data_IF_816321812812
#
_entry.id   IF_816321812812
#
_cell.length_a   1.000
_cell.length_b   1.000
_cell.length_c   1.000
_cell.angle_alpha   90.00
_cell.angle_beta   90.00
_cell.angle_gamma   90.00
#
_symmetry.space_group_name_H-M   'P 1'
#
loop_
_entity.id
_entity.type
_entity.pdbx_description
1 polymer ?
#
# COMPACT_ATOMS: atom_id res chain seq x y z
N UNK A 1 -0.29 23.11 -17.04
CA UNK A 1 -0.81 22.22 -16.05
C UNK A 1 -0.42 20.73 -16.37
N UNK A 2 0.83 20.83 -16.12
CA UNK A 2 1.14 19.33 -16.86
C UNK A 2 0.62 17.74 -15.70
N UNK A 3 0.34 16.90 -15.95
CA UNK A 3 0.05 15.97 -15.04
C UNK A 3 1.04 15.15 -15.11
N UNK A 4 1.65 15.48 -13.61
CA UNK A 4 2.76 14.45 -13.09
C UNK A 4 3.19 13.56 -12.46
N UNK A 5 1.62 12.73 -12.89
CA UNK A 5 1.66 10.90 -12.50
C UNK A 5 1.93 10.41 -13.95
N UNK A 6 3.08 10.56 -14.41
CA UNK A 6 3.98 9.32 -15.88
C UNK A 6 3.23 7.95 -15.29
N UNK A 7 3.13 7.45 -15.80
CA UNK A 7 2.57 5.88 -15.96
C UNK A 7 3.24 5.11 -15.33
N UNK A 8 2.38 4.43 -14.26
CA UNK A 8 3.15 3.82 -13.15
C UNK A 8 2.27 2.26 -14.12
N UNK A 9 4.25 1.71 -14.18
CA UNK A 9 3.49 0.69 -14.39
C UNK A 9 4.08 -0.23 -13.21
N UNK A 10 2.51 -0.64 -12.13
CA UNK A 10 2.72 -1.51 -11.19
C UNK A 10 2.75 -2.57 -11.76
N UNK A 11 3.58 -3.58 -11.21
CA UNK A 11 3.61 -5.09 -11.66
C UNK A 11 2.02 -5.71 -11.09
N UNK A 12 2.00 -6.80 -12.00
CA UNK A 12 0.58 -7.04 -11.53
C UNK A 12 0.72 -7.43 -10.28
N UNK A 13 -0.57 -7.52 -10.21
CA UNK A 13 -1.00 -7.76 -8.15
C UNK A 13 -0.56 -9.00 -8.00
N UNK A 14 0.49 -8.94 -6.82
CA UNK A 14 0.77 -10.34 -6.36
C UNK A 14 0.22 -11.47 -5.94
N UNK A 15 -0.65 -11.03 -5.05
CA UNK A 15 -1.41 -11.97 -3.98
C UNK A 15 -2.90 -12.37 -5.19
N UNK A 16 -3.11 -11.25 -6.10
CA UNK A 16 -4.27 -11.41 -7.08
C UNK A 16 -4.00 -11.82 -8.61
N UNK A 17 -3.02 -12.85 -8.93
CA UNK A 17 -2.45 -13.39 -9.72
C UNK A 17 -3.33 -14.90 -10.02
N UNK A 18 -4.14 -14.88 -10.91
CA UNK A 18 -4.38 -16.27 -11.39
C UNK A 18 -3.64 -17.90 -11.22
N UNK A 19 -4.28 -18.39 -10.58
CA UNK A 19 -3.95 -19.37 -9.87
C UNK A 19 -2.38 -19.72 -8.70
N UNK A 20 -2.44 -18.54 -8.41
CA UNK A 20 -1.36 -18.27 -7.23
C UNK A 20 -1.88 -17.70 -5.52
N UNK A 21 -3.66 -17.76 -5.55
CA UNK A 21 -4.29 -17.14 -4.67
C UNK A 21 -4.20 -17.89 -3.19
N UNK A 22 -3.91 -17.95 -2.16
CA UNK A 22 -3.34 -18.39 -0.78
C UNK A 22 -5.36 -18.81 -0.83
N UNK A 23 -5.53 -20.14 -0.45
CA UNK A 23 -6.59 -20.43 0.15
C UNK A 23 -7.32 -19.73 0.90
N UNK A 24 -6.59 -18.86 2.13
CA UNK A 24 -7.22 -18.31 2.94
C UNK A 24 -7.78 -16.95 2.44
N UNK A 25 -7.65 -16.91 1.46
CA UNK A 25 -8.38 -15.66 1.09
C UNK A 25 -9.75 -15.11 0.35
N UNK A 26 -10.39 -16.66 0.02
CA UNK A 26 -11.34 -16.88 -0.49
C UNK A 26 -11.95 -17.50 0.66
N UNK A 27 -11.86 -17.98 1.96
CA UNK A 27 -12.32 -18.71 3.19
C UNK A 27 -12.68 -17.50 4.21
N UNK A 28 -11.56 -16.33 4.06
CA UNK A 28 -12.19 -15.85 5.49
C UNK A 28 -13.42 -14.96 4.83
N UNK A 29 -14.41 -14.63 6.35
CA UNK A 29 -15.41 -13.70 6.26
C UNK A 29 -14.92 -12.11 6.04
N UNK A 30 -13.61 -11.61 6.04
CA UNK A 30 -13.34 -10.60 5.77
C UNK A 30 -13.09 -10.13 4.43
N UNK A 31 -13.40 -8.86 3.97
CA UNK A 31 -12.85 -8.15 2.30
C UNK A 31 -11.19 -8.36 2.39
N UNK A 32 -10.91 -9.23 1.64
CA UNK A 32 -9.57 -8.95 1.49
C UNK A 32 -8.88 -7.88 0.42
N UNK A 33 -7.92 -6.79 0.00
CA UNK A 33 -7.77 -6.07 -0.41
C UNK A 33 -6.16 -6.47 -0.89
N UNK A 34 -5.62 -5.79 -2.12
CA UNK A 34 -4.28 -5.47 -2.55
C UNK A 34 -3.96 -4.35 -2.04
N UNK A 35 -2.64 -3.85 -1.64
CA UNK A 35 -2.28 -2.68 -0.96
C UNK A 35 -0.58 -2.94 -1.57
N UNK A 36 -0.14 -1.97 -2.29
CA UNK A 36 1.48 -1.43 -2.97
C UNK A 36 1.99 -0.33 -2.23
N UNK A 37 2.71 -0.50 -1.28
CA UNK A 37 3.42 -0.03 -0.02
C UNK A 37 4.35 1.67 -0.75
N UNK A 38 4.59 1.59 -2.23
CA UNK A 38 5.06 2.46 -2.96
C UNK A 38 4.42 3.03 -3.72
N UNK A 39 3.30 2.55 -3.87
CA UNK A 39 1.77 3.32 -4.49
C UNK A 39 1.36 4.01 -3.44
N UNK A 40 0.90 3.15 -2.33
CA UNK A 40 0.53 4.20 -0.99
C UNK A 40 1.36 5.27 -0.71
N UNK A 41 2.79 5.32 -0.27
CA UNK A 41 3.17 6.12 -0.22
C UNK A 41 3.57 7.20 -1.23
N UNK A 42 3.50 6.92 -2.99
CA UNK A 42 3.49 8.13 -4.10
C UNK A 42 2.10 8.76 -3.92
N UNK A 43 0.72 7.83 -3.18
CA UNK A 43 -0.49 8.60 -3.22
C UNK A 43 -0.02 9.57 -2.23
N UNK A 44 0.64 9.83 -1.17
CA UNK A 44 0.12 10.19 -0.20
C UNK A 44 0.91 11.71 -0.07
N UNK A 45 1.93 11.52 -0.72
CA UNK A 45 2.91 12.54 -1.11
C UNK A 45 2.70 13.28 -2.64
N UNK A 46 1.86 12.67 -3.38
CA UNK A 46 1.63 13.27 -4.73
C UNK A 46 2.35 12.88 -5.62
N UNK A 47 3.30 12.50 -5.21
CA UNK A 47 4.68 11.97 -6.23
C UNK A 47 5.62 10.90 -6.04
N UNK A 48 6.38 10.45 -6.78
CA UNK A 48 6.99 9.12 -6.41
C UNK A 48 8.08 9.75 -5.53
N UNK A 49 8.23 8.81 -4.68
CA UNK A 49 9.40 8.74 -3.38
C UNK A 49 10.72 8.75 -4.32
N UNK A 50 11.73 9.79 -3.21
CA UNK A 50 12.84 9.93 -3.90
C UNK A 50 13.75 9.11 -3.62
N UNK A 51 13.70 8.59 -2.88
CA UNK A 51 14.94 7.93 -1.97
C UNK A 51 14.67 6.24 -1.82
N UNK A 52 15.03 5.37 -2.18
CA UNK A 52 14.81 4.14 -2.23
C UNK A 52 14.93 3.89 -0.48
N UNK A 53 13.83 3.13 -0.40
CA UNK A 53 12.90 2.63 1.07
C UNK A 53 14.36 1.98 1.83
N UNK A 54 15.06 1.51 1.81
CA UNK A 54 16.42 0.96 2.31
C UNK A 54 16.76 2.37 3.29
N UNK A 55 17.79 2.80 2.65
CA UNK A 55 17.80 4.05 3.32
C UNK A 55 17.58 5.04 4.15
N UNK A 56 18.30 5.99 4.91
CA UNK A 56 17.81 6.67 6.22
C UNK A 56 17.05 7.59 5.36
N UNK A 57 17.15 8.40 4.26
CA UNK A 57 16.68 9.36 3.61
C UNK A 57 15.43 9.41 3.23
N UNK A 58 14.89 7.37 2.72
CA UNK A 58 14.49 7.10 1.95
C UNK A 58 12.80 6.72 3.39
N UNK A 59 13.77 6.53 4.44
CA UNK A 59 12.90 6.06 5.82
C UNK A 59 12.42 7.41 6.24
N UNK A 60 13.11 8.64 6.31
CA UNK A 60 12.50 10.06 6.81
C UNK A 60 11.55 10.75 5.76
N UNK A 61 11.94 10.07 4.56
CA UNK A 61 10.57 10.69 3.15
C UNK A 61 9.10 9.93 3.67
N UNK A 62 9.16 8.80 4.05
CA UNK A 62 8.15 8.31 4.34
C UNK A 62 7.37 8.20 5.18
N UNK A 63 8.50 8.78 6.37
CA UNK A 63 7.53 9.14 7.85
C UNK A 63 7.14 10.65 7.93
N UNK A 64 7.91 11.26 6.99
CA UNK A 64 7.21 13.10 6.57
C UNK A 64 6.12 12.49 6.05
N UNK A 65 5.50 11.69 5.11
CA UNK A 65 4.42 11.26 4.60
C UNK A 65 3.35 10.68 4.98
N UNK A 66 3.59 9.82 6.17
CA UNK A 66 2.89 9.18 7.11
C UNK A 66 2.26 10.62 8.53
N UNK A 67 3.28 11.47 8.47
CA UNK A 67 2.96 12.89 9.53
C UNK A 67 1.87 13.65 8.94
N UNK A 68 2.32 13.70 7.74
CA UNK A 68 1.24 14.69 6.98
C UNK A 68 -0.41 14.16 6.60
N UNK A 69 0.31 13.24 7.06
CA UNK A 69 -1.48 12.43 7.16
C UNK A 69 -2.05 12.18 8.59
N UNK A 70 -1.13 12.70 9.35
CA UNK A 70 -1.98 12.45 10.89
C UNK A 70 -1.41 11.07 11.32
N UNK A 71 -0.46 10.14 10.61
CA UNK A 71 0.08 8.92 11.26
C UNK A 71 1.85 8.84 11.69
N UNK A 72 1.50 8.89 13.29
CA UNK A 72 2.54 8.66 13.52
C UNK A 72 3.46 7.53 14.10
N UNK A 73 4.10 6.54 13.20
CA UNK A 73 4.95 5.74 13.70
C UNK A 73 5.34 5.88 15.62
N UNK A 74 5.23 5.08 16.52
CA UNK A 74 6.00 5.01 17.80
C UNK A 74 6.96 4.73 17.96
N UNK A 75 7.82 5.41 18.79
CA UNK A 75 9.00 4.81 18.91
C UNK A 75 9.15 3.50 19.43
N UNK A 76 8.36 3.10 20.07
CA UNK A 76 8.56 1.88 21.09
C UNK A 76 7.18 1.03 20.65
N UNK A 77 7.57 0.34 19.48
CA UNK A 77 6.71 -0.58 18.65
C UNK A 77 7.04 -2.36 19.51
N UNK A 78 7.68 -2.31 20.82
CA UNK A 78 7.67 -3.62 21.37
C UNK A 78 8.31 -4.81 20.69
N UNK A 79 7.22 -6.02 20.68
CA UNK A 79 8.24 -7.06 19.70
C UNK A 79 8.16 -6.90 18.25
N UNK A 80 7.71 -5.78 17.61
CA UNK A 80 7.48 -5.54 16.07
C UNK A 80 8.84 -4.41 16.37
N UNK A 81 9.06 -3.28 17.11
CA UNK A 81 10.09 -2.89 16.85
C UNK A 81 11.62 -3.72 17.00
N UNK A 82 11.51 -5.26 17.51
CA UNK A 82 12.50 -5.77 17.69
C UNK A 82 12.93 -6.82 16.29
N UNK A 83 11.73 -6.71 15.48
CA UNK A 83 12.22 -8.19 14.87
C UNK A 83 11.84 -7.70 13.44
N UNK A 84 10.91 -6.65 13.29
CA UNK A 84 10.69 -6.32 11.97
C UNK A 84 11.40 -5.15 11.35
N UNK A 85 12.14 -5.18 10.23
CA UNK A 85 12.91 -4.38 9.89
C UNK A 85 12.01 -2.94 9.41
N UNK A 86 12.88 -1.31 9.62
CA UNK A 86 12.47 -0.28 9.54
C UNK A 86 11.21 -0.32 8.69
N UNK A 87 11.39 -0.62 6.92
CA UNK A 87 11.26 -0.31 5.74
C UNK A 87 9.47 -0.97 6.35
N UNK A 88 9.20 -2.39 6.86
CA UNK A 88 8.14 -3.06 7.43
C UNK A 88 7.36 -2.45 8.04
N UNK A 89 7.84 -1.86 8.82
CA UNK A 89 7.09 -1.05 9.60
C UNK A 89 6.22 0.11 8.87
N UNK A 90 7.39 0.98 8.28
CA UNK A 90 6.41 1.95 7.43
C UNK A 90 5.33 1.34 6.59
N UNK A 91 5.64 0.06 5.48
CA UNK A 91 5.14 -0.41 4.91
C UNK A 91 3.65 -0.60 5.52
N UNK A 92 3.45 -1.37 6.67
CA UNK A 92 2.21 -1.76 7.26
C UNK A 92 1.81 -0.32 7.96
N UNK A 93 2.00 0.89 8.24
CA UNK A 93 1.41 1.85 8.02
C UNK A 93 0.75 2.39 7.02
N UNK A 94 1.31 1.68 6.10
CA UNK A 94 0.85 2.45 4.39
C UNK A 94 -0.18 1.80 4.46
N UNK A 95 -0.20 0.32 4.46
CA UNK A 95 -1.21 -0.57 4.37
C UNK A 95 -2.47 0.00 5.47
N UNK A 96 -2.29 0.31 6.80
CA UNK A 96 -3.56 0.59 6.99
C UNK A 96 -3.79 2.46 6.65
N UNK A 97 -3.16 2.91 6.08
CA UNK A 97 -3.88 4.46 5.88
C UNK A 97 -4.45 4.24 4.56
N UNK A 98 -4.15 2.95 3.50
CA UNK A 98 -4.86 2.87 2.28
C UNK A 98 -5.83 1.65 2.67
N UNK A 99 -5.84 1.37 3.52
CA UNK A 99 -7.19 0.32 4.13
C UNK A 99 -8.41 1.58 4.81
N UNK A 100 -8.02 2.65 5.50
CA UNK A 100 -9.35 3.48 5.96
C UNK A 100 -9.51 4.23 5.01
N UNK A 101 -8.49 4.37 3.75
CA UNK A 101 -9.13 5.11 2.58
C UNK A 101 -10.33 4.32 2.39
N UNK A 102 -10.02 3.13 1.55
CA UNK A 102 -11.07 2.04 1.17
C UNK A 102 -12.32 2.30 1.73
N UNK A 103 -12.36 1.94 3.29
CA UNK A 103 -13.11 1.93 4.13
C UNK A 103 -14.22 3.35 3.94
N UNK A 104 -13.80 4.46 3.87
CA UNK A 104 -14.14 5.32 3.42
C UNK A 104 -14.74 5.83 2.18
N UNK A 105 -14.12 4.55 1.17
CA UNK A 105 -14.76 5.24 -0.13
C UNK A 105 -13.72 6.07 -0.90
N UNK A 106 -12.80 6.73 -0.24
CA UNK A 106 -11.66 7.41 -0.73
C UNK A 106 -10.89 6.84 -1.51
N UNK A 107 -10.15 5.74 -1.61
CA UNK A 107 -9.35 4.81 -2.39
C UNK A 107 -9.12 5.21 -3.60
N UNK A 108 -8.28 5.10 -4.34
CA UNK A 108 -8.50 4.66 -6.07
C UNK A 108 -7.71 3.00 -6.34
N UNK A 109 -8.26 2.58 -7.30
CA UNK A 109 -8.11 1.27 -7.45
C UNK A 109 -6.73 1.08 -8.46
N UNK A 110 -5.81 0.53 -9.20
CA UNK A 110 -5.44 0.27 -9.90
C UNK A 110 -4.90 -1.16 -10.65
N UNK A 111 -5.79 -1.44 -12.21
CA UNK A 111 -6.17 -0.31 -12.84
C UNK A 111 -7.17 0.19 -12.06
N UNK A 112 -8.19 1.37 -12.67
CA UNK A 112 -9.62 1.70 -12.31
C UNK A 112 -10.39 1.61 -13.95
N UNK A 113 -11.41 0.89 -14.16
CA UNK A 113 -11.75 0.14 -13.09
C UNK A 113 -10.92 -1.59 -12.81
N UNK A 114 -11.21 -1.88 -11.60
CA UNK A 114 -10.31 -2.95 -10.97
C UNK A 114 -10.69 -4.26 -12.01
N UNK A 115 -10.04 -4.98 -12.65
CA UNK A 115 -10.07 -6.13 -13.36
C UNK A 115 -11.04 -7.11 -12.45
N UNK A 116 -11.09 -8.30 -12.67
CA UNK A 116 -12.03 -9.23 -11.95
C UNK A 116 -12.03 -10.35 -12.98
N UNK A 117 -11.24 -11.32 -11.52
CA UNK A 117 -10.84 -12.66 -12.38
C UNK A 117 -12.67 -13.63 -12.54
N UNK A 118 -12.43 -14.88 -13.07
CA UNK A 118 -13.75 -15.79 -12.36
C UNK A 118 -14.01 -16.13 -11.30
N UNK A 119 -13.29 -15.83 -10.19
CA UNK A 119 -13.51 -16.03 -8.40
C UNK A 119 -14.32 -14.98 -8.19
N UNK A 120 -14.56 -14.17 -9.29
CA UNK A 120 -15.15 -12.45 -9.17
C UNK A 120 -14.84 -11.67 -7.71
N UNK A 121 -13.01 -11.51 -7.46
CA UNK A 121 -12.62 -10.96 -6.27
C UNK A 121 -11.70 -10.10 -7.42
N UNK A 122 -12.27 -8.57 -7.02
CA UNK A 122 -11.51 -7.31 -7.88
C UNK A 122 -9.72 -8.01 -7.60
N UNK A 123 -9.17 -8.01 -9.42
CA UNK A 123 -8.03 -7.14 -9.14
C UNK A 123 -7.37 -6.44 -9.37
N UNK A 124 -6.77 -5.58 -8.21
CA UNK A 124 -6.69 -4.46 -8.30
C UNK A 124 -5.74 -4.15 -7.06
N UNK A 125 -4.61 -3.18 -7.30
CA UNK A 125 -3.86 -2.26 -5.81
C UNK A 125 -4.57 -1.46 -5.42
N UNK A 126 -4.66 -0.74 -4.42
CA UNK A 126 -5.72 0.39 -3.78
C UNK A 126 -4.91 1.17 -3.10
N UNK A 127 -4.95 2.01 -2.96
CA UNK A 127 -4.25 3.46 -2.82
C UNK A 127 -4.84 4.43 -1.83
#
# INVERSE_FOLDING_TARGET
MQDGLGRVRLGRPRLLRRGHRPPWVTSTDRQVIEIHPEVSFATMAGRHMAHPKSTWAGTEERKQALAAHGIVVPAQLGLAGRRAAVDDVLDAAAACWSTARFCAGEAVSYPDPPERFDDGIPAAIWA
#
